data_IF_090040706059
#
_entry.id   IF_090040706059
#
_cell.length_a   1.000
_cell.length_b   1.000
_cell.length_c   1.000
_cell.angle_alpha   90.00
_cell.angle_beta   90.00
_cell.angle_gamma   90.00
#
_symmetry.space_group_name_H-M   'P 1'
#
loop_
_entity.id
_entity.type
_entity.pdbx_description
1 polymer ?
#
# COMPACT_ATOMS: atom_id res chain seq x y z
N UNK A 1 4.79 11.75 10.19
CA UNK A 1 4.20 10.55 9.70
C UNK A 1 2.84 10.45 10.46
N UNK A 2 1.59 10.54 9.89
CA UNK A 2 0.81 10.00 11.47
C UNK A 2 0.36 9.17 12.26
N UNK A 3 0.32 8.84 13.26
CA UNK A 3 -0.04 7.97 14.36
C UNK A 3 -0.51 6.70 13.52
N UNK A 4 -1.52 6.98 12.87
CA UNK A 4 -2.23 6.03 12.03
C UNK A 4 -1.67 6.21 10.53
N UNK A 5 -2.33 4.76 9.96
CA UNK A 5 -1.70 3.85 9.00
C UNK A 5 -2.40 4.96 7.81
N UNK A 6 -1.41 5.52 6.63
CA UNK A 6 -1.65 6.65 5.74
C UNK A 6 -2.12 6.01 5.10
N UNK A 7 -3.57 5.24 4.12
CA UNK A 7 -4.03 4.20 3.22
C UNK A 7 -3.97 4.60 1.95
N UNK A 8 -3.65 4.05 0.97
CA UNK A 8 -3.61 4.74 -0.38
C UNK A 8 -4.57 3.69 -1.23
N UNK A 9 -5.36 4.16 -2.29
CA UNK A 9 -5.90 3.35 -2.86
C UNK A 9 -5.30 2.94 -4.24
N UNK A 10 -5.12 1.42 -3.80
CA UNK A 10 -4.66 0.27 -4.76
C UNK A 10 -5.07 0.20 -6.60
N UNK A 11 -5.95 0.74 -6.29
CA UNK A 11 -6.98 1.59 -7.73
C UNK A 11 -6.37 2.11 -8.52
N UNK A 12 -5.70 3.34 -7.67
CA UNK A 12 -5.41 4.56 -8.04
C UNK A 12 -3.71 4.53 -8.25
N UNK A 13 -3.00 3.93 -7.68
CA UNK A 13 -1.93 3.50 -7.74
C UNK A 13 -1.29 2.75 -8.42
N UNK A 14 -2.13 1.26 -8.82
CA UNK A 14 -1.89 0.45 -9.81
C UNK A 14 -2.97 0.51 -10.84
N UNK A 15 -2.47 -0.51 -11.84
CA UNK A 15 -3.24 -0.71 -13.22
C UNK A 15 -3.74 -1.81 -12.56
N UNK A 16 -4.93 -2.18 -13.02
CA UNK A 16 -5.34 -3.84 -12.67
C UNK A 16 -4.27 -4.49 -12.83
N UNK A 17 -4.67 -5.74 -12.40
CA UNK A 17 -3.59 -6.99 -12.21
C UNK A 17 -1.96 -6.40 -12.25
N UNK A 18 -1.88 -5.56 -11.94
CA UNK A 18 -0.27 -4.96 -12.03
C UNK A 18 0.66 -4.18 -10.58
N UNK A 19 1.34 -4.16 -10.55
CA UNK A 19 2.17 -3.85 -9.65
C UNK A 19 2.59 -2.68 -10.32
N UNK A 20 2.82 -2.14 -11.04
CA UNK A 20 3.28 -1.28 -11.73
C UNK A 20 2.59 0.00 -11.67
N UNK A 21 3.22 1.19 -11.32
CA UNK A 21 2.70 2.30 -10.46
C UNK A 21 2.49 3.43 -11.73
N UNK A 22 0.77 3.92 -11.60
CA UNK A 22 0.65 4.72 -12.92
C UNK A 22 1.07 6.33 -12.12
N UNK A 23 1.04 7.45 -13.28
CA UNK A 23 1.49 8.87 -12.74
C UNK A 23 0.65 9.01 -11.65
N UNK A 24 -0.61 8.38 -11.77
CA UNK A 24 -1.13 8.65 -9.89
C UNK A 24 -0.50 8.11 -8.91
N UNK A 25 0.01 7.07 -9.22
CA UNK A 25 0.96 6.19 -7.70
C UNK A 25 2.33 7.16 -8.02
N UNK A 26 2.27 7.50 -8.99
CA UNK A 26 4.05 8.28 -9.08
C UNK A 26 4.09 9.25 -7.96
N UNK A 27 2.68 10.20 -8.23
CA UNK A 27 2.58 11.68 -7.27
C UNK A 27 2.30 11.40 -6.02
N UNK A 28 1.44 10.26 -5.79
CA UNK A 28 1.25 10.04 -4.51
C UNK A 28 2.35 9.40 -3.69
N UNK A 29 3.65 8.81 -4.11
CA UNK A 29 4.47 8.56 -3.84
C UNK A 29 5.42 10.05 -3.54
N UNK A 30 5.30 10.65 -3.97
CA UNK A 30 6.15 11.99 -4.20
C UNK A 30 5.76 12.76 -3.46
N UNK A 31 4.36 12.48 -3.11
CA UNK A 31 4.07 13.23 -1.92
C UNK A 31 4.36 12.85 -0.10
N UNK A 32 4.59 11.35 -0.51
CA UNK A 32 4.95 11.05 0.54
C UNK A 32 6.19 10.84 1.14
N UNK A 33 7.46 10.99 0.29
CA UNK A 33 8.80 11.71 0.05
C UNK A 33 8.51 13.00 0.86
N UNK A 34 7.66 13.93 0.55
CA UNK A 34 7.76 15.14 1.26
C UNK A 34 7.29 15.46 2.72
N UNK A 35 6.76 14.14 3.01
CA UNK A 35 6.00 13.88 4.34
C UNK A 35 7.26 13.46 4.98
N UNK A 36 8.26 12.63 4.83
CA UNK A 36 8.72 12.05 5.14
C UNK A 36 9.99 12.44 5.65
N UNK A 37 10.50 13.64 4.93
CA UNK A 37 11.82 14.28 4.70
C UNK A 37 11.64 15.18 5.65
N UNK A 38 9.78 16.05 5.38
CA UNK A 38 9.26 16.65 7.07
C UNK A 38 9.47 16.12 8.34
N UNK A 39 9.19 15.08 8.38
CA UNK A 39 9.16 14.20 9.54
C UNK A 39 10.80 13.95 10.26
N UNK A 40 11.05 14.66 11.65
CA UNK A 40 12.41 14.59 11.89
C UNK A 40 12.86 13.14 12.20
N UNK A 41 12.10 12.56 12.62
CA UNK A 41 12.69 11.18 13.22
C UNK A 41 12.08 9.69 13.17
N UNK A 42 11.66 9.50 11.68
CA UNK A 42 11.25 8.64 11.45
C UNK A 42 12.12 7.49 11.15
N UNK A 43 12.52 6.62 11.72
CA UNK A 43 13.30 5.29 11.35
C UNK A 43 13.02 3.91 10.62
N UNK A 44 11.98 3.99 10.90
CA UNK A 44 11.45 2.78 9.52
C UNK A 44 10.24 3.24 9.39
N UNK A 45 9.63 3.04 8.23
CA UNK A 45 8.60 3.14 7.42
C UNK A 45 8.05 1.46 7.09
N UNK A 46 6.58 1.05 7.18
CA UNK A 46 6.18 -0.07 6.90
C UNK A 46 5.48 -0.04 5.48
N UNK A 47 5.10 -0.56 4.49
CA UNK A 47 4.77 0.03 3.92
C UNK A 47 3.69 -1.62 3.47
N UNK A 48 2.39 -1.68 3.56
CA UNK A 48 1.50 -3.26 3.31
C UNK A 48 0.42 -3.17 2.53
N UNK A 49 0.69 -4.46 1.80
CA UNK A 49 -0.42 -4.53 0.54
C UNK A 49 -1.23 -5.16 0.82
N UNK A 50 -2.27 -5.06 0.63
CA UNK A 50 -3.72 -5.35 0.75
C UNK A 50 -4.58 -6.14 -0.63
N UNK A 51 -4.94 -6.93 -0.73
CA UNK A 51 -6.04 -7.43 -2.03
C UNK A 51 -7.64 -7.17 -1.34
N UNK A 52 -8.57 -7.20 -1.95
CA UNK A 52 -10.15 -8.10 -1.61
C UNK A 52 -9.69 -9.49 -1.45
N UNK A 53 -10.88 -9.80 -1.17
CA UNK A 53 -11.28 -11.34 -1.26
C UNK A 53 -11.41 -12.17 -2.44
N UNK A 54 -11.48 -11.30 -3.91
CA UNK A 54 -11.80 -12.38 -5.06
C UNK A 54 -10.12 -12.69 -5.30
N UNK A 55 -10.39 -14.21 -6.06
CA UNK A 55 -9.08 -14.57 -6.49
C UNK A 55 -8.96 -15.72 -5.39
N UNK A 56 -7.67 -16.75 -5.62
CA UNK A 56 -7.08 -17.51 -4.75
C UNK A 56 -5.92 -16.39 -3.29
N UNK A 57 -6.00 -17.23 -2.47
CA UNK A 57 -4.87 -16.68 -1.70
C UNK A 57 -3.65 -16.41 -1.91
N UNK A 58 -3.16 -17.23 -2.65
CA UNK A 58 -1.54 -17.21 -3.18
C UNK A 58 -1.45 -16.23 -4.35
N UNK A 59 -2.51 -16.13 -5.24
CA UNK A 59 -3.01 -14.74 -6.02
C UNK A 59 -2.22 -13.09 -5.14
N UNK A 60 -3.66 -13.08 -4.27
CA UNK A 60 -3.26 -12.15 -3.88
C UNK A 60 -2.29 -11.68 -2.82
N UNK A 61 -1.80 -12.90 -2.07
CA UNK A 61 -0.46 -12.80 -1.49
C UNK A 61 0.37 -11.97 -2.34
N UNK A 62 0.89 -12.60 -3.73
CA UNK A 62 2.17 -12.52 -4.33
C UNK A 62 1.79 -10.88 -5.10
N UNK A 63 0.52 -10.55 -5.40
CA UNK A 63 -0.05 -9.14 -5.68
C UNK A 63 0.41 -8.18 -4.71
N UNK A 64 -0.06 -8.52 -3.19
CA UNK A 64 0.07 -7.16 -2.38
C UNK A 64 1.26 -7.31 -2.31
N UNK A 65 2.26 -8.27 -2.01
CA UNK A 65 3.69 -8.62 -1.95
C UNK A 65 4.77 -7.37 -3.12
N UNK A 66 3.82 -7.74 -4.27
CA UNK A 66 4.59 -6.69 -5.48
C UNK A 66 4.76 -5.53 -4.99
N UNK A 67 3.47 -4.87 -4.93
CA UNK A 67 2.65 -3.85 -4.75
C UNK A 67 3.15 -3.27 -3.57
N UNK A 68 3.96 -3.49 -2.82
CA UNK A 68 4.24 -3.16 -1.64
C UNK A 68 5.45 -2.63 -1.72
N UNK A 69 6.36 -4.11 -2.42
CA UNK A 69 8.03 -4.02 -3.39
C UNK A 69 8.30 -2.69 -3.67
N UNK A 70 7.13 -2.47 -4.59
CA UNK A 70 7.00 -1.16 -5.92
C UNK A 70 6.94 0.34 -5.16
N UNK A 71 6.53 -0.03 -4.32
CA UNK A 71 6.19 1.09 -2.97
C UNK A 71 7.69 1.58 -2.79
N UNK A 72 8.41 0.36 -2.10
CA UNK A 72 9.26 0.83 -1.42
C UNK A 72 10.48 0.90 -2.16
N UNK A 73 10.70 0.66 -3.22
CA UNK A 73 11.40 0.49 -4.84
C UNK A 73 11.17 2.35 -5.21
N UNK A 74 10.12 2.74 -4.76
CA UNK A 74 9.91 4.13 -5.66
C UNK A 74 10.35 5.42 -4.33
N UNK A 75 10.49 4.61 -3.32
CA UNK A 75 10.61 5.32 -1.69
C UNK A 75 12.17 5.75 -1.67
N UNK A 76 12.99 4.21 -1.77
CA UNK A 76 14.36 4.18 -2.01
C UNK A 76 14.70 5.35 -3.33
N UNK A 77 14.56 5.25 -4.77
CA UNK A 77 14.29 5.90 -5.56
C UNK A 77 14.21 7.56 -5.15
N UNK A 78 13.88 7.87 -4.65
CA UNK A 78 13.84 9.14 -3.93
C UNK A 78 14.20 9.38 -3.06
N UNK A 79 15.37 8.68 -2.54
CA UNK A 79 16.14 9.13 -1.33
C UNK A 79 16.14 7.96 0.11
N UNK A 80 14.79 7.52 -0.09
CA UNK A 80 14.82 6.69 1.37
C UNK A 80 15.32 5.37 1.61
N UNK A 81 16.32 5.46 3.08
CA UNK A 81 17.37 4.51 2.62
C UNK A 81 16.55 3.15 2.53
N UNK A 82 17.01 2.21 2.23
CA UNK A 82 16.78 1.05 1.96
C UNK A 82 16.16 0.21 3.33
N UNK A 83 17.32 -0.09 4.01
CA UNK A 83 17.30 -0.38 5.52
C UNK A 83 16.36 -0.01 6.29
N UNK A 84 15.99 1.52 5.90
CA UNK A 84 14.18 2.34 6.91
C UNK A 84 13.15 1.61 6.23
N UNK A 85 13.31 0.79 5.53
CA UNK A 85 11.74 0.58 4.99
C UNK A 85 11.17 -1.15 4.87
N UNK A 86 10.26 -1.46 5.60
CA UNK A 86 9.97 -3.17 5.35
C UNK A 86 8.62 -2.62 4.79
N UNK A 87 8.81 -4.06 3.30
CA UNK A 87 7.29 -4.31 2.44
C UNK A 87 6.64 -5.33 2.85
N UNK A 88 5.30 -5.69 3.17
CA UNK A 88 4.94 -6.96 3.53
C UNK A 88 3.59 -7.17 2.71
N UNK A 89 3.41 -8.00 2.21
CA UNK A 89 2.02 -8.80 1.24
C UNK A 89 1.42 -9.11 2.36
N UNK A 90 -0.15 -8.79 2.28
CA UNK A 90 -1.37 -9.97 3.30
C UNK A 90 -2.01 -10.26 3.00
N UNK A 91 -2.16 -9.97 1.32
CA UNK A 91 -3.02 -10.22 0.32
C UNK A 91 -4.33 -10.44 1.12
N UNK A 92 -5.49 -10.68 1.12
CA UNK A 92 -7.09 -10.43 2.08
C UNK A 92 -7.03 -10.58 3.27
N UNK A 93 -5.87 -10.17 4.27
CA UNK A 93 -6.07 -10.30 6.01
C UNK A 93 -6.48 -8.98 5.61
N UNK A 94 -7.32 -8.60 6.86
CA UNK A 94 -7.68 -7.71 7.96
C UNK A 94 -8.75 -6.51 6.60
N UNK A 95 -10.02 -7.21 6.27
CA UNK A 95 -10.41 -6.17 5.26
C UNK A 95 -11.33 -5.43 6.04
N UNK A 96 -11.37 -3.82 5.32
CA UNK A 96 -12.20 -2.72 5.96
C UNK A 96 -13.53 -2.60 5.59
N UNK A 97 -13.80 -3.09 4.65
CA UNK A 97 -15.37 -3.71 4.28
C UNK A 97 -15.63 -5.39 4.03
N UNK A 98 -16.63 -5.32 4.63
CA UNK A 98 -17.32 -6.48 4.05
C UNK A 98 -18.47 -6.86 3.25
N UNK A 99 -18.61 -7.25 1.88
CA UNK A 99 -19.22 -7.10 1.13
C UNK A 99 -20.22 -8.50 0.72
N UNK A 100 -21.16 -8.32 0.68
CA UNK A 100 -22.18 -9.88 -0.09
C UNK A 100 -22.91 -9.83 -0.94
N UNK A 101 -22.64 -8.41 -2.00
CA UNK A 101 -23.36 -8.60 -3.40
C UNK A 101 -23.20 -9.54 -3.88
N UNK A 102 -24.32 -10.39 -4.51
CA UNK A 102 -24.25 -11.09 -5.79
C UNK A 102 -23.77 -11.06 -6.89
N UNK A 103 -24.10 -9.81 -7.18
CA UNK A 103 -23.53 -9.06 -8.58
C UNK A 103 -22.26 -8.72 -8.84
N UNK A 104 -21.23 -9.38 -9.51
CA UNK A 104 -20.35 -9.63 -9.28
C UNK A 104 -19.26 -7.83 -9.50
N UNK A 105 -20.12 -6.74 -10.49
CA UNK A 105 -19.51 -5.82 -10.71
C UNK A 105 -20.10 -5.05 -9.45
N UNK A 106 -20.81 -4.97 -8.29
CA UNK A 106 -21.38 -4.22 -7.36
C UNK A 106 -20.47 -4.99 -6.40
N UNK A 107 -19.83 -6.67 -6.20
CA UNK A 107 -18.98 -6.82 -5.60
C UNK A 107 -17.86 -5.98 -5.42
N UNK A 108 -17.11 -5.97 -6.62
CA UNK A 108 -15.84 -5.22 -7.06
C UNK A 108 -15.97 -3.86 -6.77
N UNK A 109 -16.82 -3.11 -6.92
CA UNK A 109 -17.03 -1.83 -6.37
C UNK A 109 -16.64 -1.65 -4.74
N UNK A 110 -18.25 -2.56 -4.60
CA UNK A 110 -18.07 -2.51 -2.48
C UNK A 110 -16.71 -2.67 -2.21
N UNK A 111 -16.28 -3.35 -2.63
CA UNK A 111 -14.56 -4.44 -2.01
C UNK A 111 -13.51 -3.27 -2.45
N UNK A 112 -13.53 -1.86 -2.51
CA UNK A 112 -12.56 -1.19 -3.15
C UNK A 112 -11.88 -0.62 -2.28
N UNK A 113 -12.42 -0.38 -0.50
CA UNK A 113 -11.64 -0.14 0.44
C UNK A 113 -10.26 -0.89 0.90
N UNK A 114 -10.85 -2.31 0.58
CA UNK A 114 -9.98 -3.44 0.87
C UNK A 114 -8.79 -3.68 -0.12
N UNK A 115 -8.70 -3.07 -1.46
CA UNK A 115 -7.42 -2.68 -1.73
C UNK A 115 -6.86 -1.79 -1.51
N UNK A 116 -5.87 -2.68 -1.05
CA UNK A 116 -5.09 -0.54 -0.37
C UNK A 116 -3.68 -0.84 -0.29
N UNK A 117 -2.37 0.18 -0.07
CA UNK A 117 -1.68 -0.17 0.65
C UNK A 117 -1.48 0.95 1.78
N UNK A 118 -1.12 0.37 2.62
CA UNK A 118 -0.65 1.59 4.28
C UNK A 118 0.31 1.55 4.60
N UNK A 119 0.80 2.41 4.89
CA UNK A 119 2.24 3.54 5.40
C UNK A 119 2.43 3.76 6.43
N UNK A 120 2.85 3.05 7.32
CA UNK A 120 3.28 3.57 8.81
C UNK A 120 4.56 4.19 9.51
N UNK A 121 4.61 5.29 9.57
CA UNK A 121 5.63 5.46 10.17
C UNK A 121 6.59 5.28 11.68
N UNK A 122 7.66 4.35 12.19
CA UNK A 122 7.53 4.87 13.21
C UNK A 122 8.98 5.51 14.05
N UNK A 123 8.56 6.69 14.92
CA UNK A 123 10.06 7.35 15.26
C UNK A 123 10.53 6.33 16.03
N UNK A 124 11.16 6.43 16.17
CA UNK A 124 12.58 5.63 17.68
C UNK A 124 12.25 7.01 18.77
N UNK A 125 12.15 6.37 20.08
CA UNK A 125 12.56 7.01 20.89
C UNK A 125 13.86 7.47 21.01
N UNK A 126 14.43 8.67 21.55
CA UNK A 126 16.09 9.15 22.00
C UNK A 126 16.26 7.99 22.97
#
# INVERSE_FOLDING_TARGET
MPAEPLRLSADAMFAFDSAVLTSEGRDNVTALLQQVRDASRVQTIQVIGYTDRIGSDRYNLVLSQRRAEAVRAALIAGGVPAAAIVAEGRGKADPLVQCEQAQRQALIVCLAPNRRVELSGRALPR
#
